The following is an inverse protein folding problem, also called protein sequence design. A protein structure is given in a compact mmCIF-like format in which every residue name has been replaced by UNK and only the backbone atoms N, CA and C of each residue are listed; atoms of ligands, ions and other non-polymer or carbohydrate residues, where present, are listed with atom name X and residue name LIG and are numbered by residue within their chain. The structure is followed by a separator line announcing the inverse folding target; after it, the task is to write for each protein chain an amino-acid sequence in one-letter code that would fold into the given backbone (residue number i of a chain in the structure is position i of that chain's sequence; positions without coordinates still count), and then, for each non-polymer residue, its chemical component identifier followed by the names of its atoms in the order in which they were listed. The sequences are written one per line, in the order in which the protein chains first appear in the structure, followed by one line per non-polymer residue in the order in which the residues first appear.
data_IF_674585399003
#
_entry.id   IF_674585399003
#
_cell.length_a   1.000
_cell.length_b   1.000
_cell.length_c   1.000
_cell.angle_alpha   90.00
_cell.angle_beta   90.00
_cell.angle_gamma   90.00
#
_symmetry.space_group_name_H-M   'P 1'
#
loop_
_entity.id
_entity.type
_entity.pdbx_description
1 polymer ?
#
# COMPACT_ATOMS: atom_id res chain seq x y z
N UNK A 1 -33.74 22.92 -5.86
CA UNK A 1 -33.51 22.35 -4.73
C UNK A 1 -32.20 22.14 -5.06
N UNK A 2 -30.98 22.62 -4.40
CA UNK A 2 -29.79 22.32 -4.67
C UNK A 2 -29.59 21.23 -2.86
N UNK A 3 -28.56 20.03 -3.07
CA UNK A 3 -28.54 19.48 -1.93
C UNK A 3 -26.85 20.12 -1.77
N UNK A 4 -26.19 20.69 -0.44
CA UNK A 4 -25.53 20.70 -0.13
C UNK A 4 -25.67 19.59 1.23
N UNK A 5 -24.45 18.90 0.59
CA UNK A 5 -24.17 17.48 1.97
C UNK A 5 -22.88 18.17 2.68
N UNK A 6 -23.52 18.13 3.73
CA UNK A 6 -22.63 18.66 5.39
C UNK A 6 -21.48 18.17 5.32
N UNK A 7 -20.33 17.81 5.33
CA UNK A 7 -19.05 17.20 5.46
C UNK A 7 -19.03 17.47 7.10
N UNK A 8 -19.39 16.02 7.92
CA UNK A 8 -19.02 15.57 9.42
C UNK A 8 -17.30 15.75 9.46
N UNK A 9 -16.28 16.17 8.71
CA UNK A 9 -15.42 15.82 9.06
C UNK A 9 -14.65 16.68 10.33
N UNK A 10 -14.03 16.19 11.18
CA UNK A 10 -13.43 16.73 12.61
C UNK A 10 -12.59 17.91 12.00
N UNK A 11 -12.72 18.80 11.91
CA UNK A 11 -11.77 20.45 11.63
C UNK A 11 -10.74 20.14 12.50
N UNK A 12 -9.54 19.47 11.90
CA UNK A 12 -7.97 19.55 12.20
C UNK A 12 -7.77 20.74 11.93
N UNK A 13 -7.06 21.43 13.32
CA UNK A 13 -6.59 22.88 13.59
C UNK A 13 -5.34 23.57 12.72
N UNK A 14 -5.47 24.85 12.09
CA UNK A 14 -5.04 25.25 10.40
C UNK A 14 -2.85 24.93 11.04
N UNK A 15 -2.75 24.62 12.16
CA UNK A 15 -1.42 24.57 12.38
C UNK A 15 -0.49 23.27 12.44
N UNK A 16 -1.12 22.28 11.62
CA UNK A 16 -1.02 20.74 11.91
C UNK A 16 -1.13 20.31 9.78
N UNK A 17 -0.47 20.74 8.95
CA UNK A 17 -0.35 19.98 7.62
C UNK A 17 0.64 19.66 8.01
N UNK A 18 0.49 18.17 8.18
CA UNK A 18 1.87 17.16 7.75
C UNK A 18 1.77 16.91 6.70
N UNK A 19 2.66 17.48 5.80
CA UNK A 19 3.00 16.71 4.67
C UNK A 19 3.13 15.77 4.00
N UNK A 20 2.28 15.08 3.62
CA UNK A 20 2.89 13.80 3.52
C UNK A 20 3.71 13.78 2.36
N UNK A 21 5.11 12.96 2.72
CA UNK A 21 6.38 13.07 1.75
C UNK A 21 7.26 11.55 1.97
N UNK A 22 7.40 11.38 1.40
CA UNK A 22 8.65 10.35 0.63
C UNK A 22 9.83 10.68 1.92
N UNK A 23 10.12 9.74 2.83
CA UNK A 23 10.86 9.79 4.18
C UNK A 23 12.47 8.85 3.55
N UNK A 24 12.58 8.59 2.31
CA UNK A 24 13.92 7.67 1.62
C UNK A 24 14.41 8.52 0.59
N UNK A 25 13.69 9.99 0.49
CA UNK A 25 14.17 11.15 -0.94
C UNK A 25 14.38 12.38 -0.03
N UNK A 26 15.43 12.45 0.10
CA UNK A 26 16.36 13.56 0.74
C UNK A 26 16.40 14.79 0.74
N UNK A 27 17.18 14.77 -1.73
CA UNK A 27 17.36 16.11 -1.75
C UNK A 27 16.96 15.80 -3.41
N UNK A 28 16.17 16.38 -4.17
CA UNK A 28 14.75 17.22 -3.54
C UNK A 28 13.94 15.99 -2.70
N UNK A 29 13.35 16.86 -1.82
CA UNK A 29 12.19 16.00 -1.01
C UNK A 29 11.07 15.65 -2.09
N UNK A 30 10.90 14.68 -1.47
CA UNK A 30 8.95 14.13 -2.72
C UNK A 30 8.20 14.42 -1.79
N UNK A 31 7.14 15.44 -2.04
CA UNK A 31 5.58 15.55 -1.38
C UNK A 31 4.99 14.56 -2.41
N UNK A 32 3.86 14.17 -1.60
CA UNK A 32 2.56 13.24 -1.85
C UNK A 32 1.30 14.46 -1.93
N UNK A 33 0.65 14.29 -2.98
CA UNK A 33 -0.04 14.99 -3.67
C UNK A 33 -0.81 14.37 -2.85
N UNK A 34 -1.29 13.14 -3.35
CA UNK A 34 -2.50 11.83 -3.06
C UNK A 34 -1.97 10.50 -3.22
N UNK A 35 -3.06 9.85 -2.75
CA UNK A 35 -2.77 8.58 -2.29
C UNK A 35 -1.88 7.62 -3.60
N UNK A 36 -2.34 7.92 -4.91
CA UNK A 36 -2.12 6.76 -6.17
C UNK A 36 -0.75 7.42 -6.40
N UNK A 37 -0.43 8.76 -6.46
CA UNK A 37 0.96 9.16 -6.47
C UNK A 37 2.05 8.71 -5.38
N UNK A 38 1.52 8.82 -4.20
CA UNK A 38 2.23 8.36 -3.51
C UNK A 38 2.83 6.68 -3.54
N UNK A 39 1.70 6.24 -3.43
CA UNK A 39 1.68 4.51 -4.08
C UNK A 39 2.57 4.37 -5.22
N UNK A 40 2.51 4.97 -6.14
CA UNK A 40 3.63 4.54 -7.48
C UNK A 40 4.81 5.12 -6.87
N UNK A 41 5.35 6.00 -6.08
CA UNK A 41 6.50 6.40 -5.74
C UNK A 41 7.35 5.21 -4.71
N UNK A 42 6.27 5.19 -3.62
CA UNK A 42 7.13 3.93 -2.56
C UNK A 42 7.11 2.67 -3.39
N UNK A 43 5.65 2.49 -4.25
CA UNK A 43 6.60 1.33 -4.94
C UNK A 43 7.48 0.98 -6.11
N UNK A 44 8.22 2.15 -6.35
CA UNK A 44 9.18 2.47 -7.22
C UNK A 44 10.50 2.39 -6.61
N UNK A 45 10.10 2.32 -5.12
CA UNK A 45 11.33 2.31 -3.86
C UNK A 45 11.59 1.14 -4.11
N UNK A 46 10.54 0.18 -3.44
CA UNK A 46 10.04 -1.38 -2.74
C UNK A 46 10.59 -2.24 -4.40
N UNK A 47 10.40 -1.80 -5.49
CA UNK A 47 10.53 -3.05 -6.72
C UNK A 47 12.38 -2.10 -7.59
N UNK A 48 12.95 -1.15 -6.81
CA UNK A 48 14.05 -0.83 -8.12
C UNK A 48 15.08 -0.39 -6.73
N UNK A 49 14.66 0.05 -5.43
CA UNK A 49 16.19 0.13 -4.64
C UNK A 49 16.69 -0.82 -4.33
N UNK A 50 17.99 -1.20 -4.22
CA UNK A 50 18.67 -2.00 -3.71
C UNK A 50 18.98 -2.07 -1.95
N UNK A 51 18.45 -1.06 -1.73
CA UNK A 51 18.27 -0.63 0.00
C UNK A 51 17.65 -1.15 0.72
N UNK A 52 16.19 -1.60 -0.19
CA UNK A 52 14.77 -1.66 0.74
C UNK A 52 14.70 -3.37 0.69
N UNK A 53 14.79 -4.10 2.08
CA UNK A 53 14.78 -5.02 1.94
C UNK A 53 13.03 -5.83 1.79
N UNK A 54 12.64 -6.36 0.65
CA UNK A 54 11.18 -6.97 0.81
C UNK A 54 10.71 -8.09 1.57
N UNK A 55 11.79 -8.74 1.99
CA UNK A 55 11.62 -9.90 3.50
C UNK A 55 11.42 -9.21 4.88
N UNK A 56 11.52 -8.06 5.13
CA UNK A 56 10.96 -6.70 6.02
C UNK A 56 9.45 -6.53 6.24
N UNK A 57 9.15 -6.58 4.77
CA UNK A 57 7.56 -6.17 4.59
C UNK A 57 7.39 -4.53 4.64
N UNK A 58 8.30 -3.75 3.82
CA UNK A 58 8.25 -2.48 4.15
C UNK A 58 6.68 -2.10 3.87
N UNK A 59 6.25 -1.09 4.48
CA UNK A 59 4.98 -0.35 3.97
C UNK A 59 4.90 0.30 2.92
N UNK A 60 3.93 0.11 1.85
CA UNK A 60 3.92 0.48 0.77
C UNK A 60 3.79 1.96 0.85
N UNK A 61 3.51 2.85 1.86
CA UNK A 61 3.08 4.53 1.94
C UNK A 61 4.60 5.07 2.68
N UNK A 62 5.50 4.57 3.21
CA UNK A 62 6.68 5.15 4.17
C UNK A 62 7.23 4.01 4.16
N UNK A 63 7.68 3.15 3.88
CA UNK A 63 9.28 1.86 3.65
C UNK A 63 9.40 1.69 5.43
N UNK A 64 8.74 2.18 6.53
CA UNK A 64 9.07 1.37 7.55
C UNK A 64 8.63 -0.14 7.49
N UNK A 65 9.03 -0.71 7.60
CA UNK A 65 9.36 -2.46 8.12
C UNK A 65 8.09 -2.48 9.21
N UNK A 66 6.96 -3.67 9.04
CA UNK A 66 6.78 -4.66 9.57
C UNK A 66 7.70 -5.36 10.90
N UNK A 67 7.08 -5.30 12.24
CA UNK A 67 5.58 -4.54 12.38
C UNK A 67 5.31 -3.13 13.29
N UNK A 68 6.54 -2.12 12.75
CA UNK A 68 6.19 -0.71 12.90
C UNK A 68 5.37 -0.62 11.93
N UNK A 69 5.48 -0.62 11.22
CA UNK A 69 4.18 -0.06 9.81
C UNK A 69 2.93 -1.08 9.25
N UNK A 70 1.65 -1.05 9.83
CA UNK A 70 0.94 -2.84 9.72
C UNK A 70 -0.55 -1.32 9.32
N UNK A 71 -1.36 -2.10 7.99
CA UNK A 71 -2.18 -2.33 7.48
C UNK A 71 -3.20 -3.02 7.88
N UNK A 72 -4.35 -3.46 8.19
CA UNK A 72 -5.59 -4.09 8.39
C UNK A 72 -6.56 -3.79 7.48
N UNK A 73 -7.05 -4.78 6.53
CA UNK A 73 -8.43 -4.52 5.79
C UNK A 73 -9.38 -5.39 6.45
N UNK A 74 -10.78 -4.44 6.21
CA UNK A 74 -11.88 -5.09 6.61
C UNK A 74 -13.29 -5.15 5.73
N UNK A 75 -14.03 -5.86 5.60
CA UNK A 75 -15.29 -6.24 4.97
C UNK A 75 -15.74 -4.96 4.49
N UNK A 76 -16.26 -4.02 3.25
CA UNK A 76 -16.75 -3.18 3.36
C UNK A 76 -18.51 -3.50 3.40
N UNK A 77 -19.30 -2.93 4.30
CA UNK A 77 -20.50 -2.80 4.32
C UNK A 77 -20.94 -2.58 3.43
N UNK A 78 -22.15 -3.11 3.06
CA UNK A 78 -23.31 -2.84 1.79
C UNK A 78 -22.76 -3.49 0.38
N UNK A 79 -21.40 -4.06 0.14
CA UNK A 79 -21.11 -5.16 -0.78
C UNK A 79 -20.77 -6.20 -0.47
N UNK A 80 -21.33 -7.33 -1.35
CA UNK A 80 -21.37 -8.48 -0.87
C UNK A 80 -19.50 -9.25 -1.00
N UNK A 81 -18.88 -8.21 -2.19
CA UNK A 81 -17.10 -8.62 -1.93
C UNK A 81 -16.64 -7.50 -1.77
N UNK A 82 -16.83 -6.35 -1.08
CA UNK A 82 -15.74 -5.20 -1.10
C UNK A 82 -15.05 -5.06 -0.14
N UNK A 83 -13.34 -4.73 -0.20
CA UNK A 83 -12.66 -4.91 0.68
C UNK A 83 -12.23 -3.43 1.05
N UNK A 84 -12.00 -3.06 2.51
CA UNK A 84 -11.51 -1.73 2.45
C UNK A 84 -10.48 -1.43 3.69
N UNK A 85 -9.88 -0.12 3.66
CA UNK A 85 -9.17 -0.26 4.85
C UNK A 85 -9.56 -0.06 6.42
N UNK A 86 -9.09 -0.32 7.50
CA UNK A 86 -9.36 -0.48 8.40
C UNK A 86 -8.41 0.59 8.92
N UNK A 87 -8.54 1.78 8.95
CA UNK A 87 -7.99 2.88 9.33
C UNK A 87 -7.87 3.08 10.63
N UNK A 88 -8.60 2.71 11.58
CA UNK A 88 -9.09 2.44 13.44
C UNK A 88 -7.53 1.72 13.72
N UNK A 89 -7.06 0.71 12.89
CA UNK A 89 -6.55 -0.13 13.30
C UNK A 89 -5.23 0.14 12.43
N UNK A 90 -4.99 0.57 11.58
CA UNK A 90 -3.98 0.69 10.33
C UNK A 90 -2.67 1.87 10.77
N UNK A 91 -1.40 1.48 11.07
CA UNK A 91 -0.74 2.96 11.53
C UNK A 91 0.00 3.08 10.66
N UNK A 92 -0.20 4.24 10.19
CA UNK A 92 0.96 4.99 9.13
C UNK A 92 1.54 6.52 9.35
N UNK A 93 2.73 7.00 8.78
CA UNK A 93 3.25 8.40 9.23
C UNK A 93 2.54 8.94 8.21
N UNK A 94 2.44 8.36 6.76
CA UNK A 94 1.90 8.50 5.36
C UNK A 94 0.78 8.24 5.38
N UNK A 95 -0.01 7.82 6.51
CA UNK A 95 -1.57 7.45 6.25
C UNK A 95 -2.56 7.84 5.61
N UNK A 96 -2.56 7.82 4.22
CA UNK A 96 -3.27 8.60 3.22
C UNK A 96 -4.40 7.91 2.48
N UNK A 97 -5.82 8.31 2.47
CA UNK A 97 -6.70 7.83 2.35
C UNK A 97 -7.34 7.56 0.91
N UNK A 98 -7.31 6.44 -0.05
CA UNK A 98 -7.35 6.02 -1.12
C UNK A 98 -8.35 5.16 -1.36
N UNK A 99 -9.21 4.77 -2.54
CA UNK A 99 -10.16 3.60 -2.82
C UNK A 99 -9.02 2.53 -3.42
N UNK A 100 -9.44 1.58 -2.19
CA UNK A 100 -8.85 -0.15 -2.91
C UNK A 100 -9.25 -0.74 -4.01
N UNK A 101 -10.29 -0.92 -4.66
CA UNK A 101 -10.39 -1.07 -5.70
C UNK A 101 -9.47 -0.67 -6.84
N UNK A 102 -9.66 0.93 -7.06
CA UNK A 102 -8.66 1.55 -7.89
C UNK A 102 -7.31 1.29 -7.70
N UNK A 103 -7.25 1.39 -7.30
CA UNK A 103 -5.37 1.06 -6.46
C UNK A 103 -5.03 0.00 -6.59
N UNK A 104 -5.73 -1.37 -7.11
CA UNK A 104 -5.76 -2.72 -7.38
C UNK A 104 -5.45 -3.08 -8.27
N UNK A 105 -5.19 -1.93 -9.65
CA UNK A 105 -5.35 -2.47 -10.87
C UNK A 105 -4.41 -1.08 -11.37
N UNK A 106 -3.29 -1.22 -11.85
CA UNK A 106 -2.36 -0.56 -12.52
C UNK A 106 -2.79 0.46 -13.84
N UNK A 107 -2.66 1.12 -14.05
CA UNK A 107 -2.92 1.57 -15.53
C UNK A 107 -2.02 2.96 -16.06
N UNK A 108 -1.96 3.14 -17.05
CA UNK A 108 -1.38 4.48 -17.69
C UNK A 108 -0.87 5.66 -16.78
N UNK A 109 -1.95 6.01 -15.98
CA UNK A 109 -2.60 7.08 -14.92
C UNK A 109 -2.24 7.37 -13.99
N UNK A 110 -2.18 5.36 -13.49
CA UNK A 110 -1.86 5.06 -11.91
C UNK A 110 -0.89 3.58 -12.01
N UNK A 111 0.05 3.65 -12.76
CA UNK A 111 0.88 2.82 -12.74
C UNK A 111 1.29 2.21 -10.89
N UNK A 112 0.52 1.93 -10.76
CA UNK A 112 0.64 0.93 -8.90
C UNK A 112 -0.37 0.09 -8.88
N UNK A 113 0.12 -0.73 -8.41
CA UNK A 113 -1.15 -2.02 -7.83
C UNK A 113 -0.86 -2.39 -6.70
N UNK A 114 0.61 -1.56 -6.15
CA UNK A 114 0.88 -2.14 -4.81
C UNK A 114 -0.39 -1.74 -3.56
N UNK A 115 -1.14 -2.31 -3.25
CA UNK A 115 -2.07 -2.97 -2.18
C UNK A 115 -2.08 -3.23 -1.08
N UNK A 116 -2.38 -3.72 0.32
CA UNK A 116 -2.16 -4.79 0.92
C UNK A 116 -3.18 -5.63 0.56
N UNK A 117 -3.02 -6.84 1.31
CA UNK A 117 -3.50 -8.00 0.78
C UNK A 117 -3.63 -8.55 1.68
N UNK A 118 -4.87 -9.64 2.12
CA UNK A 118 -5.23 -10.49 3.61
C UNK A 118 -4.55 -11.66 2.50
N UNK A 119 -3.31 -12.31 3.35
CA UNK A 119 -2.57 -13.40 3.11
C UNK A 119 -3.49 -14.79 4.05
N UNK A 120 -4.09 -15.41 2.51
CA UNK A 120 -4.91 -16.69 3.20
C UNK A 120 -4.19 -17.83 3.92
N UNK A 121 -3.09 -17.63 4.23
CA UNK A 121 -2.87 -18.71 5.19
C UNK A 121 -2.65 -17.91 6.66
N UNK A 122 -2.48 -16.52 6.59
CA UNK A 122 -2.24 -16.07 8.17
C UNK A 122 -3.35 -15.74 8.45
N UNK A 123 -4.58 -15.86 7.56
CA UNK A 123 -5.80 -15.46 8.34
C UNK A 123 -6.54 -16.50 8.76
N UNK A 124 -6.20 -17.72 8.47
CA UNK A 124 -6.86 -19.01 8.59
C UNK A 124 -5.61 -19.22 10.03
N UNK A 125 -4.86 -19.04 10.34
CA UNK A 125 -3.86 -19.00 11.48
C UNK A 125 -4.20 -17.97 12.54
N UNK A 126 -4.55 -16.33 12.04
CA UNK A 126 -5.04 -15.16 13.20
C UNK A 126 -6.44 -14.62 12.07
N UNK A 127 -6.85 -14.71 12.41
CA UNK A 127 -8.41 -13.92 12.27
C UNK A 127 -8.11 -12.47 12.03
N UNK A 128 -6.84 -12.21 12.58
CA UNK A 128 -6.93 -10.67 12.79
C UNK A 128 -5.29 -10.45 12.79
N UNK A 129 -5.14 -11.37 11.66
CA UNK A 129 -3.40 -11.01 10.72
C UNK A 129 -3.83 -9.51 10.13
N UNK A 130 -2.30 -9.32 10.02
CA UNK A 130 -2.13 -7.69 9.21
C UNK A 130 -1.99 -7.96 7.98
N UNK A 131 -2.37 -7.27 7.10
CA UNK A 131 -2.73 -7.20 5.64
C UNK A 131 -0.88 -7.42 4.90
N UNK A 132 -0.31 -7.93 4.19
CA UNK A 132 0.97 -7.78 3.44
C UNK A 132 0.40 -6.91 2.03
N UNK A 133 1.30 -5.85 1.73
CA UNK A 133 1.48 -5.25 0.78
C UNK A 133 2.02 -6.18 -0.38
N UNK A 134 0.98 -5.94 -1.09
CA UNK A 134 1.29 -6.99 -2.83
C UNK A 134 2.68 -6.80 -3.16
N UNK A 135 3.70 -6.31 -3.38
CA UNK A 135 5.01 -6.36 -3.81
C UNK A 135 5.81 -6.77 -2.85
N UNK A 136 5.16 -7.26 -1.62
CA UNK A 136 6.44 -8.05 -0.61
C UNK A 136 5.90 -9.48 -0.10
N UNK A 137 4.87 -9.98 -0.74
CA UNK A 137 3.86 -10.89 -0.41
C UNK A 137 4.76 -12.04 -0.84
N UNK A 138 5.46 -12.34 -2.07
CA UNK A 138 6.26 -12.95 -2.72
C UNK A 138 7.50 -13.23 -1.30
N UNK A 139 8.27 -12.47 -0.96
CA UNK A 139 8.96 -12.40 0.15
C UNK A 139 8.44 -12.77 1.81
N UNK A 140 7.12 -12.37 2.18
CA UNK A 140 6.84 -13.16 2.76
C UNK A 140 6.31 -14.58 3.11
N UNK A 141 5.67 -15.36 1.94
CA UNK A 141 5.35 -16.16 1.57
C UNK A 141 6.67 -17.03 1.91
N UNK A 142 8.09 -16.96 1.28
CA UNK A 142 9.19 -17.53 1.05
C UNK A 142 9.74 -17.51 2.90
N UNK A 143 9.47 -16.47 3.19
CA UNK A 143 9.94 -16.16 4.94
C UNK A 143 8.78 -17.29 6.00
N UNK A 144 7.69 -16.86 5.78
CA UNK A 144 6.51 -17.28 6.24
C UNK A 144 5.56 -18.20 6.28
N UNK A 145 5.57 -18.93 5.58
CA UNK A 145 4.97 -20.13 4.34
C UNK A 145 6.08 -20.75 3.81
N UNK A 146 7.13 -21.07 4.23
CA UNK A 146 8.35 -21.79 3.31
C UNK A 146 7.47 -23.19 2.45
N UNK A 147 7.11 -24.30 3.65
CA UNK A 147 6.72 -25.41 3.36
C UNK A 147 5.52 -25.29 2.15
N UNK A 148 4.82 -23.99 2.09
CA UNK A 148 3.60 -24.07 1.14
C UNK A 148 4.07 -23.81 -0.26
N UNK A 149 3.66 -24.73 -1.45
CA UNK A 149 3.44 -24.47 -2.63
C UNK A 149 3.30 -22.69 -3.03
N UNK A 150 4.40 -21.80 -3.61
CA UNK A 150 4.13 -20.64 -3.64
C UNK A 150 3.48 -20.55 -5.13
N UNK A 151 3.46 -21.10 -5.97
CA UNK A 151 2.94 -21.44 -7.55
C UNK A 151 1.39 -21.12 -7.19
N UNK A 152 0.67 -21.77 -6.49
CA UNK A 152 -0.80 -21.67 -5.85
C UNK A 152 -1.31 -20.32 -5.90
N UNK A 153 -0.04 -19.22 -5.25
CA UNK A 153 -0.38 -17.78 -4.97
C UNK A 153 0.13 -17.10 -5.78
N UNK A 154 0.88 -17.27 -6.88
CA UNK A 154 1.56 -16.34 -7.50
C UNK A 154 1.01 -15.00 -7.97
N UNK A 155 -0.51 -15.45 -8.30
CA UNK A 155 -1.27 -14.66 -9.36
C UNK A 155 -1.48 -13.24 -7.53
N UNK A 156 -1.54 -13.84 -6.90
CA UNK A 156 -1.71 -12.55 -5.46
C UNK A 156 -0.84 -11.32 -5.79
N UNK A 157 0.66 -11.76 -6.59
CA UNK A 157 2.02 -11.16 -6.62
C UNK A 157 2.48 -10.27 -7.53
N UNK A 158 1.79 -11.16 -8.83
CA UNK A 158 1.93 -10.85 -9.88
C UNK A 158 2.13 -9.32 -10.08
N UNK A 159 3.43 -8.93 -11.10
CA UNK A 159 3.39 -7.66 -11.64
C UNK A 159 3.40 -7.53 -12.99
N UNK A 160 2.61 -6.75 -13.79
CA UNK A 160 2.53 -6.93 -15.20
C UNK A 160 4.02 -5.80 -15.44
N UNK A 161 4.36 -6.25 -16.54
CA UNK A 161 5.95 -5.77 -17.14
C UNK A 161 5.27 -4.44 -17.15
N UNK A 162 4.44 -4.02 -17.87
CA UNK A 162 4.15 -2.66 -18.02
C UNK A 162 4.32 -1.41 -16.61
N UNK A 163 3.73 -2.13 -15.75
CA UNK A 163 4.01 -1.37 -14.30
C UNK A 163 5.29 -1.42 -14.20
N UNK A 164 5.83 -2.31 -14.37
CA UNK A 164 7.16 -2.38 -13.98
C UNK A 164 8.14 -1.60 -14.54
N UNK A 165 7.91 -1.51 -15.67
CA UNK A 165 8.53 -0.09 -16.54
C UNK A 165 8.62 0.98 -15.95
N UNK A 166 7.04 1.65 -15.94
CA UNK A 166 6.66 2.62 -15.61
C UNK A 166 6.95 2.89 -14.13
N UNK A 167 6.94 1.98 -13.20
CA UNK A 167 7.84 2.26 -12.18
C UNK A 167 9.24 2.43 -11.64
N UNK A 168 9.89 1.86 -12.81
CA UNK A 168 11.67 1.74 -12.82
C UNK A 168 11.48 3.51 -13.34
N UNK A 169 11.00 4.17 -14.41
CA UNK A 169 10.85 5.18 -15.04
C UNK A 169 10.97 6.13 -13.66
N UNK A 170 10.00 5.94 -12.60
CA UNK A 170 9.26 6.70 -11.80
C UNK A 170 10.59 7.13 -10.53
N UNK A 171 11.08 5.72 -10.19
CA UNK A 171 12.15 5.63 -9.70
C UNK A 171 13.89 6.61 -9.95
N UNK A 172 13.84 6.64 -11.65
CA UNK A 172 14.95 7.50 -12.06
C UNK A 172 14.64 8.35 -11.91
N UNK A 173 13.75 9.43 -11.57
CA UNK A 173 13.48 10.82 -11.37
C UNK A 173 13.00 11.09 -10.17
N UNK A 174 13.53 10.33 -9.54
CA UNK A 174 13.43 10.42 -7.44
C UNK A 174 14.51 11.66 -6.91
#
# INVERSE_FOLDING_TARGET
ACFICEDEGETRGPDDVYEFQCTSCASPAVPFENGPTALAHIGAHILHDPRVNRAQEPCGLCLRPAPLCQFFLKRSPGTAQGVTFDFDKSQCINCMRFSYKPASVSTTASPCSNVPIICPICVEIDPHSPAIWKYNLEAHFTSKHSTVDRNQFSKLWEIPQSERVQLKEIYKRR
#
